data_IF_126366879836
#
_entry.id   IF_126366879836
#
_cell.length_a   1.000
_cell.length_b   1.000
_cell.length_c   1.000
_cell.angle_alpha   90.00
_cell.angle_beta   90.00
_cell.angle_gamma   90.00
#
_symmetry.space_group_name_H-M   'P 1'
#
loop_
_entity.id
_entity.type
_entity.pdbx_description
1 polymer ?
#
# COMPACT_ATOMS: atom_id res chain seq x y z
N UNK A 1 -6.46 -0.50 -42.20
CA UNK A 1 -6.77 0.30 -41.31
C UNK A 1 -5.83 1.50 -40.92
N UNK A 2 -6.22 2.36 -42.00
CA UNK A 2 -5.76 4.34 -41.62
C UNK A 2 -6.29 5.33 -40.61
N UNK A 3 -5.79 5.59 -39.86
CA UNK A 3 -6.15 6.71 -39.07
C UNK A 3 -6.38 6.63 -37.55
N UNK A 4 -6.37 5.36 -36.63
CA UNK A 4 -6.05 5.18 -35.32
C UNK A 4 -4.72 5.69 -34.65
N UNK A 5 -4.55 6.80 -33.66
CA UNK A 5 -3.44 7.03 -33.43
C UNK A 5 -2.95 5.57 -32.51
N UNK A 6 -1.40 5.76 -32.78
CA UNK A 6 -0.70 4.71 -32.02
C UNK A 6 -1.04 5.04 -30.40
N UNK A 7 -1.41 3.70 -29.64
CA UNK A 7 -1.75 3.48 -28.83
C UNK A 7 -0.30 4.02 -27.47
N UNK A 8 0.64 3.66 -27.78
CA UNK A 8 1.87 4.21 -27.18
C UNK A 8 2.56 5.65 -27.73
N UNK A 9 1.77 6.05 -28.51
CA UNK A 9 1.89 7.76 -29.13
C UNK A 9 0.78 9.04 -28.25
N UNK A 10 -0.29 8.03 -27.96
CA UNK A 10 -1.52 8.72 -27.51
C UNK A 10 -1.87 8.10 -26.25
N UNK A 11 -2.87 7.34 -26.11
CA UNK A 11 -3.70 6.54 -25.21
C UNK A 11 -2.59 6.11 -23.72
N UNK A 12 -1.17 5.99 -23.76
CA UNK A 12 -0.31 5.88 -22.97
C UNK A 12 -0.25 7.73 -22.23
N UNK A 13 -0.21 8.20 -22.71
CA UNK A 13 0.09 9.85 -22.42
C UNK A 13 -1.27 9.94 -21.75
N UNK A 14 -2.39 9.98 -22.07
CA UNK A 14 -3.63 10.32 -21.58
C UNK A 14 -3.92 9.48 -20.15
N UNK A 15 -3.66 8.28 -20.19
CA UNK A 15 -3.79 7.18 -19.14
C UNK A 15 -2.48 7.06 -18.11
N UNK A 16 -1.55 8.06 -17.78
CA UNK A 16 -0.44 7.75 -17.41
C UNK A 16 0.03 6.19 -17.54
N UNK A 17 0.02 5.60 -18.41
CA UNK A 17 0.32 4.35 -18.99
C UNK A 17 2.16 3.98 -19.68
N UNK A 18 2.43 3.03 -19.17
CA UNK A 18 3.39 2.29 -19.84
C UNK A 18 3.53 1.07 -19.79
N UNK A 19 3.63 0.83 -21.51
CA UNK A 19 3.50 -0.63 -22.26
C UNK A 19 4.07 0.09 -23.80
N UNK A 20 4.30 -1.63 -24.21
CA UNK A 20 4.73 -1.49 -25.65
C UNK A 20 3.57 -2.26 -25.98
N UNK A 21 2.52 -1.88 -27.08
CA UNK A 21 1.80 -2.10 -28.48
C UNK A 21 2.78 -2.42 -29.69
N UNK A 22 2.67 -4.31 -29.49
CA UNK A 22 3.30 -4.83 -30.68
C UNK A 22 2.44 -4.37 -32.07
N UNK A 23 3.40 -4.07 -33.09
CA UNK A 23 2.67 -3.19 -34.30
C UNK A 23 2.52 -5.29 -35.26
N UNK A 24 1.64 -5.43 -36.38
CA UNK A 24 1.38 -6.77 -36.80
C UNK A 24 3.04 -7.27 -37.36
N UNK A 25 3.04 -6.20 -37.92
CA UNK A 25 4.99 -6.66 -38.15
C UNK A 25 5.84 -6.22 -37.05
N UNK A 26 6.49 -5.96 -35.85
CA UNK A 26 6.33 -6.73 -35.34
C UNK A 26 6.38 -7.80 -34.66
N UNK A 27 4.81 -8.07 -34.50
CA UNK A 27 4.53 -9.64 -34.18
C UNK A 27 4.86 -10.62 -34.85
N UNK A 28 5.29 -10.70 -35.65
CA UNK A 28 5.73 -11.03 -37.11
C UNK A 28 7.12 -11.37 -36.87
N UNK A 29 7.77 -10.64 -36.46
CA UNK A 29 9.32 -10.14 -36.62
C UNK A 29 9.73 -11.42 -35.59
N UNK A 30 8.77 -11.55 -34.20
CA UNK A 30 9.30 -11.52 -33.03
C UNK A 30 9.06 -13.29 -33.08
N UNK A 31 7.88 -13.51 -33.81
CA UNK A 31 7.60 -15.07 -34.36
C UNK A 31 8.57 -15.31 -35.35
N UNK A 32 9.54 -15.04 -36.18
CA UNK A 32 10.29 -15.16 -36.84
C UNK A 32 11.21 -15.37 -36.19
N UNK A 33 12.60 -15.01 -35.23
CA UNK A 33 12.93 -14.78 -34.42
C UNK A 33 12.71 -16.25 -32.93
N UNK A 34 11.58 -16.57 -33.00
CA UNK A 34 11.31 -17.24 -31.74
C UNK A 34 11.75 -16.53 -30.18
N UNK A 35 11.36 -15.18 -30.49
CA UNK A 35 11.08 -14.43 -29.40
C UNK A 35 9.81 -14.44 -29.13
N UNK A 36 9.01 -14.93 -29.34
CA UNK A 36 7.46 -15.05 -28.92
C UNK A 36 7.29 -16.63 -28.55
N UNK A 37 8.00 -17.17 -28.35
CA UNK A 37 7.90 -18.37 -27.15
C UNK A 37 7.06 -18.12 -25.86
N UNK A 38 5.64 -18.99 -26.26
CA UNK A 38 4.44 -18.95 -25.33
C UNK A 38 4.92 -19.60 -23.75
N UNK A 39 6.01 -19.15 -23.12
CA UNK A 39 6.35 -20.01 -22.27
C UNK A 39 5.49 -19.20 -20.81
N UNK A 40 4.87 -19.71 -20.53
CA UNK A 40 4.29 -19.47 -18.44
C UNK A 40 4.97 -18.36 -17.98
N UNK A 41 5.16 -17.32 -17.99
CA UNK A 41 5.92 -16.39 -17.64
C UNK A 41 5.06 -16.07 -15.73
N UNK A 42 5.98 -16.85 -15.26
CA UNK A 42 5.61 -16.62 -13.30
C UNK A 42 4.86 -15.43 -13.33
N UNK A 43 3.65 -15.44 -12.42
CA UNK A 43 3.10 -14.07 -12.01
C UNK A 43 3.58 -13.83 -11.11
N UNK A 44 4.23 -12.31 -10.38
CA UNK A 44 4.67 -11.74 -9.47
C UNK A 44 3.86 -11.08 -8.59
N UNK A 45 2.90 -11.58 -7.68
CA UNK A 45 2.55 -10.55 -6.90
C UNK A 45 2.82 -9.65 -5.73
N UNK A 46 2.35 -8.49 -6.31
CA UNK A 46 2.85 -7.34 -5.57
C UNK A 46 2.74 -7.03 -3.32
N UNK A 47 1.26 -7.24 -3.65
CA UNK A 47 0.17 -7.61 -2.88
C UNK A 47 -0.25 -8.48 -1.84
N UNK A 48 0.84 -9.53 -2.17
CA UNK A 48 0.40 -10.57 -1.38
C UNK A 48 0.46 -10.58 -0.02
N UNK A 49 1.30 -10.04 0.52
CA UNK A 49 1.94 -9.71 1.91
C UNK A 49 1.05 -8.81 2.72
N UNK A 50 -0.31 -8.47 2.75
CA UNK A 50 -1.01 -7.73 3.07
C UNK A 50 -1.76 -8.51 4.27
N UNK A 51 -2.21 -9.55 3.64
CA UNK A 51 -2.46 -10.57 4.82
C UNK A 51 -1.60 -10.77 6.37
N UNK A 52 -0.09 -10.67 6.14
CA UNK A 52 0.92 -10.75 7.22
C UNK A 52 0.77 -9.43 7.62
N UNK A 53 0.61 -8.41 7.10
CA UNK A 53 1.05 -7.17 7.73
C UNK A 53 -0.52 -7.29 8.84
N UNK A 54 -1.03 -7.65 8.38
CA UNK A 54 -2.66 -7.51 9.01
C UNK A 54 -2.89 -8.82 10.25
N UNK A 55 -1.83 -9.77 10.04
CA UNK A 55 -2.15 -10.64 11.01
C UNK A 55 -1.79 -10.36 12.49
N UNK A 56 -2.27 -11.30 13.50
CA UNK A 56 -2.23 -10.85 15.04
C UNK A 56 -1.37 -12.43 15.39
N UNK A 57 0.05 -12.18 15.16
CA UNK A 57 1.02 -13.69 14.90
C UNK A 57 1.51 -13.55 16.16
N UNK A 58 1.96 -12.28 17.14
CA UNK A 58 2.70 -12.23 17.87
C UNK A 58 2.96 -12.51 19.31
N UNK A 59 1.51 -12.58 20.08
CA UNK A 59 1.19 -13.25 21.05
C UNK A 59 0.95 -14.62 21.03
N UNK A 60 0.23 -15.51 20.06
CA UNK A 60 -0.11 -16.59 19.78
C UNK A 60 1.46 -17.63 20.34
N UNK A 61 2.72 -17.07 19.97
CA UNK A 61 3.71 -17.82 20.04
C UNK A 61 4.24 -18.28 21.36
N UNK A 62 3.99 -17.09 21.86
CA UNK A 62 4.49 -16.71 23.18
C UNK A 62 3.53 -17.96 24.33
N UNK A 63 2.14 -17.43 24.29
CA UNK A 63 1.04 -18.35 24.74
C UNK A 63 1.76 -19.39 24.38
N UNK A 64 1.86 -20.05 23.73
CA UNK A 64 2.20 -21.49 23.34
C UNK A 64 3.74 -22.04 24.03
N UNK A 65 4.57 -21.42 23.99
CA UNK A 65 5.75 -21.60 24.53
C UNK A 65 5.57 -21.95 26.17
N UNK A 66 4.67 -20.46 26.61
CA UNK A 66 4.79 -20.75 27.95
C UNK A 66 3.67 -21.98 28.50
N UNK A 67 3.04 -22.10 27.30
CA UNK A 67 2.02 -23.26 27.58
C UNK A 67 2.93 -24.53 27.25
N UNK A 68 3.79 -25.07 26.53
CA UNK A 68 4.76 -25.93 26.54
C UNK A 68 5.79 -26.16 27.72
N UNK A 69 6.39 -24.83 28.15
CA UNK A 69 7.05 -25.03 29.35
C UNK A 69 6.37 -25.27 30.39
N UNK A 70 5.20 -25.00 31.01
CA UNK A 70 4.24 -25.16 32.23
C UNK A 70 4.08 -26.55 31.98
N UNK A 71 3.70 -27.40 30.77
CA UNK A 71 3.15 -28.85 30.37
C UNK A 71 4.69 -29.78 30.95
N UNK A 72 5.85 -29.15 30.40
CA UNK A 72 7.37 -30.06 30.54
C UNK A 72 7.25 -29.78 32.17
N UNK A 73 7.02 -28.92 32.94
CA UNK A 73 7.09 -28.94 34.45
C UNK A 73 6.38 -29.62 34.94
N UNK A 74 5.29 -29.47 34.55
CA UNK A 74 3.90 -30.35 35.31
C UNK A 74 4.31 -32.16 34.80
N UNK A 75 4.99 -32.21 33.61
CA UNK A 75 5.17 -34.19 33.55
C UNK A 75 6.58 -34.21 34.37
N UNK A 76 6.93 -33.39 34.40
CA UNK A 76 8.41 -33.57 35.35
C UNK A 76 8.17 -33.51 36.84
N UNK A 77 7.37 -32.91 37.25
CA UNK A 77 6.80 -32.95 38.92
C UNK A 77 5.79 -33.83 38.80
N UNK A 78 5.01 -33.77 38.11
CA UNK A 78 3.95 -35.26 38.65
C UNK A 78 4.56 -36.47 38.26
N UNK A 79 5.37 -36.71 37.36
CA UNK A 79 6.31 -38.10 36.88
C UNK A 79 7.08 -38.36 37.34
N UNK A 80 8.59 -38.57 36.88
CA UNK A 80 9.31 -39.35 37.27
C UNK A 80 10.21 -38.23 37.98
N UNK A 81 10.31 -37.12 38.05
CA UNK A 81 10.89 -35.96 39.30
C UNK A 81 10.21 -36.34 40.70
N UNK A 82 8.64 -35.87 40.62
CA UNK A 82 7.92 -36.61 42.08
C UNK A 82 8.44 -37.68 42.29
N UNK A 83 8.17 -38.85 41.36
CA UNK A 83 8.77 -40.11 42.49
C UNK A 83 9.64 -40.24 42.81
N UNK A 84 10.92 -39.80 41.74
CA UNK A 84 12.15 -39.79 42.67
C UNK A 84 12.40 -39.61 44.17
N UNK A 85 11.90 -38.02 44.27
CA UNK A 85 11.94 -37.49 45.31
C UNK A 85 10.94 -38.13 46.20
N UNK A 86 10.32 -38.78 45.94
CA UNK A 86 9.17 -39.49 47.21
C UNK A 86 9.89 -40.76 47.24
N UNK A 87 10.34 -41.24 46.30
CA UNK A 87 11.43 -42.48 46.76
C UNK A 87 12.47 -42.26 47.41
N UNK A 88 13.08 -41.57 47.33
CA UNK A 88 14.42 -41.22 48.24
C UNK A 88 13.79 -40.69 49.94
N UNK A 89 12.75 -40.28 49.66
CA UNK A 89 12.30 -40.30 50.94
C UNK A 89 11.44 -41.14 52.07
N UNK A 90 11.21 -42.50 51.14
CA UNK A 90 10.71 -43.54 51.60
C UNK A 90 9.20 -43.55 51.53
N UNK A 91 8.35 -42.23 51.05
CA UNK A 91 7.00 -41.74 50.77
C UNK A 91 6.12 -43.05 49.95
N UNK A 92 6.97 -43.45 48.88
CA UNK A 92 6.16 -44.12 47.53
C UNK A 92 4.93 -44.29 47.55
N UNK A 93 4.15 -44.71 49.11
CA UNK A 93 2.71 -44.99 49.30
C UNK A 93 1.77 -43.99 49.03
N UNK A 94 2.40 -42.67 48.85
CA UNK A 94 1.70 -41.52 48.65
C UNK A 94 1.82 -40.68 47.15
N UNK A 95 2.34 -41.77 46.45
CA UNK A 95 2.71 -41.45 44.88
C UNK A 95 1.39 -40.83 44.34
N UNK A 96 0.23 -41.43 44.25
CA UNK A 96 -1.05 -40.96 44.02
C UNK A 96 -1.27 -39.97 44.17
N UNK A 97 -1.55 -39.21 45.74
CA UNK A 97 -1.86 -38.17 46.31
C UNK A 97 -1.24 -37.20 46.15
N UNK A 98 0.21 -37.03 45.86
CA UNK A 98 1.62 -36.15 45.02
C UNK A 98 0.57 -35.88 43.95
N UNK A 99 0.81 -36.95 43.09
CA UNK A 99 -0.15 -36.76 41.68
C UNK A 99 -1.03 -36.01 41.73
N UNK A 100 -2.20 -36.41 42.20
CA UNK A 100 -3.56 -35.92 42.50
C UNK A 100 -3.05 -34.13 42.80
N UNK A 101 -2.58 -34.27 44.18
CA UNK A 101 -2.33 -32.70 44.19
C UNK A 101 -1.19 -31.98 42.92
N UNK A 102 -0.50 -32.21 42.38
CA UNK A 102 -0.05 -31.67 41.46
C UNK A 102 -0.65 -31.62 40.36
N UNK A 103 -1.85 -32.39 40.15
CA UNK A 103 -2.46 -32.20 38.51
C UNK A 103 -3.86 -31.14 39.20
N UNK A 104 -4.55 -30.84 40.58
CA UNK A 104 -4.97 -29.59 40.52
C UNK A 104 -4.34 -28.91 40.66
N UNK A 105 -3.09 -28.52 40.96
CA UNK A 105 -2.28 -26.83 40.71
C UNK A 105 -2.04 -26.80 39.68
N UNK A 106 -1.62 -27.65 38.96
CA UNK A 106 -1.20 -27.13 37.16
C UNK A 106 -2.62 -26.94 36.61
N UNK A 107 -3.65 -27.42 36.86
CA UNK A 107 -4.71 -27.19 36.23
C UNK A 107 -5.26 -25.81 36.82
N UNK A 108 -5.61 -25.78 37.76
CA UNK A 108 -5.46 -23.93 38.62
C UNK A 108 -4.58 -22.75 37.91
N UNK A 109 -3.55 -23.55 37.87
CA UNK A 109 -2.46 -22.63 37.03
C UNK A 109 -2.66 -22.51 35.49
N UNK A 110 -2.89 -23.26 35.14
CA UNK A 110 -3.01 -23.37 33.21
C UNK A 110 -4.49 -22.75 33.01
N UNK A 111 -5.43 -22.80 34.02
CA UNK A 111 -6.65 -22.08 33.80
C UNK A 111 -6.70 -20.66 34.43
N UNK A 112 -6.16 -20.43 34.84
CA UNK A 112 -5.47 -18.98 35.45
C UNK A 112 -4.59 -18.29 34.59
N UNK A 113 -3.90 -19.14 34.07
CA UNK A 113 -2.94 -18.21 33.12
C UNK A 113 -3.40 -18.26 31.60
N UNK A 114 -4.44 -19.39 31.34
CA UNK A 114 -4.95 -19.08 30.12
C UNK A 114 -6.33 -17.82 30.48
N UNK A 115 -6.79 -17.58 31.14
CA UNK A 115 -8.29 -16.51 31.91
C UNK A 115 -7.53 -15.17 31.72
N UNK A 116 -5.91 -15.09 32.12
CA UNK A 116 -5.67 -13.77 32.00
C UNK A 116 -5.06 -13.37 30.80
N UNK A 117 -4.71 -14.47 29.93
CA UNK A 117 -4.19 -13.82 28.73
C UNK A 117 -5.18 -14.12 27.70
N UNK A 118 -5.91 -14.24 27.99
CA UNK A 118 -7.21 -13.69 26.96
C UNK A 118 -7.67 -12.39 26.69
N UNK A 119 -7.53 -12.47 25.42
CA UNK A 119 -8.21 -10.90 25.17
C UNK A 119 -9.49 -10.17 25.64
N UNK A 120 -9.65 -9.28 26.17
CA UNK A 120 -11.27 -8.66 26.31
C UNK A 120 -11.69 -7.60 25.88
N UNK A 121 -10.64 -7.21 25.25
CA UNK A 121 -10.74 -5.62 24.29
C UNK A 121 -11.34 -5.91 22.73
N UNK A 122 -12.11 -5.55 21.90
CA UNK A 122 -11.96 -5.67 20.51
C UNK A 122 -10.61 -4.59 19.94
N UNK A 123 -10.01 -6.08 19.53
CA UNK A 123 -8.67 -5.14 18.64
C UNK A 123 -8.40 -5.68 17.26
N UNK A 124 -7.88 -4.12 16.83
CA UNK A 124 -7.87 -3.62 14.72
C UNK A 124 -6.60 -4.06 15.01
N UNK A 125 -5.96 -5.01 14.05
CA UNK A 125 -4.79 -4.59 13.12
C UNK A 125 -5.19 -4.41 11.75
N UNK A 126 -4.56 -3.22 11.19
CA UNK A 126 -5.01 -2.87 9.82
C UNK A 126 -3.89 -2.19 9.08
N UNK A 127 -3.57 -2.17 7.46
CA UNK A 127 -2.87 -1.50 7.08
C UNK A 127 -3.94 -0.90 5.62
N UNK A 128 -3.39 0.28 5.84
CA UNK A 128 -4.66 1.45 5.40
C UNK A 128 -3.43 2.04 4.16
N UNK A 129 -4.08 2.74 3.24
CA UNK A 129 -3.87 3.59 2.33
C UNK A 129 -4.82 4.98 2.70
N UNK A 130 -3.88 5.83 2.65
CA UNK A 130 -4.72 7.68 2.82
C UNK A 130 -3.71 8.53 1.86
N UNK A 131 -5.31 8.86 0.94
CA UNK A 131 -4.99 9.36 -0.05
C UNK A 131 -5.90 10.95 0.09
N UNK A 132 -4.35 11.80 -0.56
CA UNK A 132 -5.05 13.36 -0.46
C UNK A 132 -4.45 14.02 -1.64
N UNK A 133 -5.16 14.58 -2.61
CA UNK A 133 -4.96 15.78 -3.45
C UNK A 133 -4.76 16.90 -3.04
N UNK A 134 -3.98 17.96 -2.90
CA UNK A 134 -4.02 18.98 -2.39
C UNK A 134 -5.25 19.88 -2.92
N UNK A 135 -5.84 20.78 -2.27
CA UNK A 135 -6.93 21.80 -2.97
C UNK A 135 -8.46 20.97 -2.92
N UNK A 136 -8.10 19.29 -2.77
CA UNK A 136 -9.71 19.27 -2.62
C UNK A 136 -9.74 18.26 -1.10
N UNK A 137 -11.16 19.11 -1.03
CA UNK A 137 -11.66 18.58 0.50
C UNK A 137 -12.18 17.14 0.98
N UNK A 138 -11.64 16.30 0.59
CA UNK A 138 -11.78 15.00 0.54
C UNK A 138 -10.51 14.25 0.34
N UNK A 139 -10.50 13.12 1.80
CA UNK A 139 -9.50 11.85 1.62
C UNK A 139 -10.38 11.05 1.29
N UNK A 140 -9.14 9.84 0.36
CA UNK A 140 -10.12 8.47 0.08
C UNK A 140 -8.83 7.63 0.80
N UNK A 141 -9.61 6.65 1.65
CA UNK A 141 -8.63 5.64 2.73
C UNK A 141 -8.97 4.27 1.91
N UNK A 142 -8.31 3.20 1.52
CA UNK A 142 -8.68 1.85 1.68
C UNK A 142 -7.82 1.06 2.76
N UNK A 143 -8.38 0.05 3.67
CA UNK A 143 -7.87 -0.53 5.02
C UNK A 143 -8.38 -1.83 4.81
N UNK A 144 -7.39 -2.43 5.07
CA UNK A 144 -7.45 -3.96 5.08
C UNK A 144 -7.22 -4.11 6.63
N UNK A 145 -8.31 -4.59 7.45
CA UNK A 145 -8.02 -4.71 8.44
C UNK A 145 -8.41 -6.22 9.18
N UNK A 146 -8.16 -6.58 10.50
CA UNK A 146 -8.19 -7.99 10.50
C UNK A 146 -8.86 -7.34 12.83
N UNK A 147 -10.24 -7.62 12.62
CA UNK A 147 -10.70 -6.93 13.44
C UNK A 147 -11.25 -8.52 14.42
N UNK A 148 -10.71 -8.55 15.64
CA UNK A 148 -10.71 -9.54 16.74
C UNK A 148 -11.91 -9.06 17.84
N UNK A 149 -12.89 -9.82 17.76
CA UNK A 149 -14.08 -10.24 18.31
C UNK A 149 -13.72 -10.77 19.95
N UNK A 150 -13.89 -10.21 21.13
CA UNK A 150 -13.43 -11.65 21.88
C UNK A 150 -14.63 -11.94 23.03
N UNK A 151 -15.79 -11.90 22.01
CA UNK A 151 -16.96 -12.39 22.87
C UNK A 151 -17.54 -13.27 22.00
N UNK A 152 -18.82 -14.25 21.83
CA UNK A 152 -19.36 -14.90 21.36
C UNK A 152 -21.07 -13.80 21.38
N UNK A 153 -21.28 -13.91 19.88
CA UNK A 153 -22.68 -14.02 19.57
C UNK A 153 -22.84 -12.97 18.46
N UNK A 154 -23.21 -11.72 18.52
CA UNK A 154 -23.42 -10.82 17.15
C UNK A 154 -21.67 -9.79 16.80
N UNK A 155 -21.27 -9.31 16.18
CA UNK A 155 -20.42 -8.31 15.81
C UNK A 155 -21.04 -7.58 15.00
N UNK A 156 -20.99 -6.08 14.93
CA UNK A 156 -20.77 -5.50 13.65
C UNK A 156 -19.94 -4.84 13.53
N UNK A 157 -19.20 -4.29 12.06
CA UNK A 157 -18.54 -2.99 11.70
C UNK A 157 -19.17 -2.43 10.74
N UNK A 158 -18.90 -0.69 11.07
CA UNK A 158 -19.35 0.01 10.14
C UNK A 158 -18.49 1.26 10.03
N UNK A 159 -18.49 1.94 8.90
CA UNK A 159 -18.16 3.13 8.77
C UNK A 159 -19.02 4.40 8.54
N UNK A 160 -18.68 5.43 9.40
CA UNK A 160 -18.81 6.72 9.57
C UNK A 160 -19.21 7.44 8.35
N UNK A 161 -20.25 8.14 7.87
CA UNK A 161 -20.38 8.73 7.26
C UNK A 161 -19.98 10.60 7.94
N UNK A 162 -19.63 11.27 7.36
CA UNK A 162 -18.93 12.62 7.41
C UNK A 162 -20.39 13.44 7.41
N UNK A 163 -21.59 13.01 7.15
CA UNK A 163 -22.64 14.47 7.25
C UNK A 163 -23.52 14.62 8.55
N UNK A 164 -22.46 15.40 9.19
CA UNK A 164 -23.77 16.08 10.11
C UNK A 164 -24.22 17.57 9.75
N UNK A 165 -24.34 17.41 8.81
CA UNK A 165 -25.49 18.45 7.83
C UNK A 165 -26.14 18.00 6.39
N UNK A 166 -27.26 17.74 6.87
CA UNK A 166 -28.66 17.54 5.56
C UNK A 166 -28.58 17.12 3.77
N UNK A 167 -27.31 16.64 3.74
CA UNK A 167 -27.00 16.27 2.71
C UNK A 167 -26.63 15.37 2.44
N UNK A 168 -27.22 14.28 2.04
CA UNK A 168 -26.27 12.71 2.01
C UNK A 168 -25.23 12.73 1.08
N UNK A 169 -24.64 11.13 1.89
CA UNK A 169 -22.83 11.51 1.47
C UNK A 169 -22.89 11.55 0.04
N UNK A 170 -21.91 12.40 -0.82
CA UNK A 170 -21.03 12.17 -1.95
C UNK A 170 -20.73 10.92 -2.22
N UNK A 171 -20.80 10.38 -1.18
CA UNK A 171 -19.36 8.79 -1.39
C UNK A 171 -20.36 7.58 -1.04
N UNK A 172 -20.30 6.77 -1.36
CA UNK A 172 -20.66 5.29 -0.51
C UNK A 172 -19.39 5.22 -0.04
N UNK A 173 -19.57 4.95 1.55
CA UNK A 173 -18.97 3.65 1.76
C UNK A 173 -19.02 2.13 1.68
N UNK A 174 -17.78 1.49 1.80
CA UNK A 174 -18.46 -0.31 1.98
C UNK A 174 -17.44 -0.71 2.90
N UNK A 175 -17.96 -1.38 3.10
CA UNK A 175 -17.44 -2.99 4.27
C UNK A 175 -17.60 -4.01 3.80
N UNK A 176 -16.36 -4.85 3.41
CA UNK A 176 -16.81 -5.82 2.78
C UNK A 176 -15.67 -7.14 3.31
N UNK A 177 -16.23 -8.51 3.56
CA UNK A 177 -14.99 -9.30 4.07
C UNK A 177 -14.08 -9.56 2.73
N UNK A 178 -13.02 -9.80 3.51
CA UNK A 178 -11.93 -9.74 2.91
C UNK A 178 -10.67 -11.09 3.06
N UNK A 179 -10.51 -11.86 2.37
CA UNK A 179 -9.69 -12.33 2.29
C UNK A 179 -8.30 -12.93 1.62
N UNK A 180 -7.34 -13.53 1.60
CA UNK A 180 -6.13 -13.36 0.55
C UNK A 180 -6.39 -14.66 -0.15
N UNK A 181 -6.22 -14.38 -1.14
CA UNK A 181 -6.09 -15.10 -2.77
C UNK A 181 -5.47 -15.94 -2.61
N UNK A 182 -3.86 -15.96 -2.22
CA UNK A 182 -3.40 -17.10 -1.95
C UNK A 182 -3.04 -17.48 -0.89
N UNK A 183 -3.95 -18.11 0.05
CA UNK A 183 -3.78 -19.25 0.94
C UNK A 183 -4.47 -20.63 0.39
N UNK A 184 -3.46 -21.31 0.19
CA UNK A 184 -3.86 -22.62 -0.03
C UNK A 184 -4.17 -23.87 0.97
N UNK A 185 -3.57 -23.12 2.08
CA UNK A 185 -2.89 -24.18 2.78
C UNK A 185 -4.22 -23.88 3.82
N UNK A 186 -5.38 -23.18 3.79
CA UNK A 186 -6.48 -23.02 4.95
C UNK A 186 -7.43 -24.32 4.17
N UNK A 187 -7.76 -25.77 4.56
CA UNK A 187 -8.88 -25.87 4.65
C UNK A 187 -9.92 -25.21 5.12
N UNK A 188 -10.58 -25.31 3.80
CA UNK A 188 -12.25 -24.51 4.15
C UNK A 188 -12.79 -24.92 5.84
N UNK A 189 -13.07 -23.79 5.92
CA UNK A 189 -13.75 -23.77 7.62
C UNK A 189 -15.32 -24.46 7.24
N UNK A 190 -15.64 -25.83 8.02
CA UNK A 190 -16.64 -26.76 8.09
C UNK A 190 -17.98 -25.83 7.83
N UNK A 191 -18.03 -24.55 8.18
CA UNK A 191 -18.87 -23.91 8.71
C UNK A 191 -19.03 -22.73 7.47
N UNK A 192 -18.94 -22.47 5.71
CA UNK A 192 -18.47 -21.39 5.22
C UNK A 192 -20.17 -21.07 5.01
N UNK A 193 -20.08 -20.15 5.95
CA UNK A 193 -22.00 -19.41 5.93
C UNK A 193 -21.09 -18.29 5.21
N UNK A 194 -22.07 -17.87 4.35
CA UNK A 194 -22.30 -16.37 3.71
C UNK A 194 -22.73 -15.78 4.64
N UNK A 195 -21.87 -14.62 4.72
CA UNK A 195 -22.17 -13.28 5.52
C UNK A 195 -23.44 -12.41 4.53
N UNK A 196 -24.58 -12.21 4.94
CA UNK A 196 -25.73 -11.24 4.09
C UNK A 196 -25.14 -10.26 4.52
N UNK A 197 -24.27 -9.32 3.09
CA UNK A 197 -24.36 -7.80 3.48
C UNK A 197 -25.89 -7.05 2.94
N UNK A 198 -26.47 -6.40 3.37
CA UNK A 198 -27.14 -5.34 3.07
C UNK A 198 -26.83 -4.25 1.83
N UNK A 199 -27.18 -4.78 0.86
CA UNK A 199 -26.66 -3.59 -0.26
C UNK A 199 -27.36 -2.16 -0.06
N UNK A 200 -28.16 -2.11 0.85
CA UNK A 200 -28.77 -0.58 1.06
C UNK A 200 -27.85 0.06 2.22
N UNK A 201 -26.95 -0.59 2.69
CA UNK A 201 -26.62 -0.39 3.82
C UNK A 201 -24.78 -0.77 3.96
N UNK A 202 -24.44 -0.47 2.79
CA UNK A 202 -23.00 -1.39 1.75
C UNK A 202 -21.91 -1.00 3.39
N UNK A 203 -21.84 0.53 4.08
CA UNK A 203 -20.85 0.80 4.71
C UNK A 203 -21.04 0.09 5.86
N UNK A 204 -21.88 -1.01 6.43
CA UNK A 204 -22.19 -1.50 7.49
C UNK A 204 -21.99 -3.36 7.33
N UNK A 205 -21.48 -4.08 7.49
CA UNK A 205 -20.94 -5.48 8.21
C UNK A 205 -21.10 -5.78 9.62
N UNK A 206 -22.25 -6.99 9.36
CA UNK A 206 -22.67 -7.71 10.55
C UNK A 206 -22.44 -9.21 10.89
N UNK A 207 -21.68 -9.62 11.31
CA UNK A 207 -21.31 -11.04 11.72
C UNK A 207 -20.94 -11.57 12.99
N UNK A 208 -21.66 -12.65 12.99
CA UNK A 208 -21.46 -13.96 14.07
C UNK A 208 -20.01 -13.84 14.64
N UNK A 209 -19.87 -13.39 15.76
CA UNK A 209 -18.40 -13.25 16.48
C UNK A 209 -18.10 -14.46 17.35
N UNK A 210 -17.26 -15.43 17.31
CA UNK A 210 -17.22 -16.69 18.22
C UNK A 210 -15.23 -16.82 18.82
N UNK A 211 -15.21 -15.20 19.47
CA UNK A 211 -13.73 -14.96 19.78
C UNK A 211 -12.77 -15.51 18.85
N UNK A 212 -13.24 -14.98 17.94
CA UNK A 212 -12.13 -14.90 16.69
C UNK A 212 -12.43 -13.19 15.66
N UNK A 213 -11.12 -13.68 15.12
CA UNK A 213 -10.73 -13.30 13.80
C UNK A 213 -11.33 -12.76 12.86
N UNK A 214 -11.48 -11.80 12.50
CA UNK A 214 -12.38 -11.31 11.18
C UNK A 214 -11.36 -10.29 9.85
N UNK A 215 -11.21 -10.99 8.80
CA UNK A 215 -10.89 -9.68 8.30
C UNK A 215 -11.73 -9.20 7.09
N UNK A 216 -11.76 -7.83 6.91
CA UNK A 216 -12.37 -6.83 6.84
C UNK A 216 -11.40 -5.85 5.35
N UNK A 217 -12.04 -5.70 4.15
CA UNK A 217 -11.58 -3.99 3.11
C UNK A 217 -12.61 -3.16 4.09
N UNK A 218 -12.39 -2.15 4.22
CA UNK A 218 -13.08 -1.20 4.72
C UNK A 218 -12.57 0.23 3.36
N UNK A 219 -13.46 0.64 2.45
CA UNK A 219 -13.45 2.01 1.65
C UNK A 219 -14.20 2.91 2.16
N UNK A 220 -13.31 3.98 2.17
CA UNK A 220 -14.09 5.60 2.73
C UNK A 220 -13.32 6.42 1.99
N UNK A 221 -14.62 7.50 1.73
CA UNK A 221 -14.03 8.58 1.22
C UNK A 221 -14.61 9.50 1.90
N UNK A 222 -14.63 10.91 2.62
CA UNK A 222 -15.02 11.79 3.09
C UNK A 222 -14.14 13.37 3.19
N UNK A 223 -14.62 13.54 4.49
CA UNK A 223 -13.80 15.52 4.54
C UNK A 223 -12.40 14.78 5.18
N UNK A 224 -11.90 16.03 5.35
CA UNK A 224 -10.40 16.05 5.81
C UNK A 224 -10.57 15.30 7.14
N UNK A 225 -10.50 13.96 7.42
CA UNK A 225 -10.49 13.29 8.94
C UNK A 225 -9.13 13.58 9.41
N UNK A 226 -8.00 13.96 8.66
CA UNK A 226 -6.51 14.27 9.64
C UNK A 226 -6.27 15.11 8.37
N UNK A 227 -5.52 16.03 9.26
CA UNK A 227 -4.89 17.90 8.58
C UNK A 227 -3.69 16.34 8.15
N UNK A 228 -3.51 17.04 6.77
CA UNK A 228 -2.87 16.33 5.60
C UNK A 228 -1.27 17.24 5.51
N UNK A 229 -0.52 16.57 4.66
CA UNK A 229 0.62 17.52 4.14
C UNK A 229 -0.06 18.59 3.36
N UNK A 230 0.59 19.86 3.41
CA UNK A 230 -0.05 21.27 2.76
C UNK A 230 1.25 22.19 2.57
N UNK A 231 1.49 23.04 1.90
CA UNK A 231 2.36 23.99 2.06
C UNK A 231 2.11 25.20 2.61
N UNK A 232 3.45 25.87 3.01
CA UNK A 232 3.73 26.72 4.15
C UNK A 232 3.59 27.60 3.56
N UNK A 233 2.46 28.59 3.74
CA UNK A 233 2.29 29.82 3.11
C UNK A 233 2.31 30.93 3.93
N UNK A 234 2.74 32.36 3.34
CA UNK A 234 2.39 33.43 3.94
C UNK A 234 1.34 34.14 3.86
N UNK A 235 0.36 34.52 4.97
CA UNK A 235 -1.13 34.56 4.71
C UNK A 235 -1.63 35.39 3.49
N UNK A 236 -0.69 36.20 2.50
CA UNK A 236 -0.78 36.93 1.11
C UNK A 236 -0.80 36.20 0.35
N UNK A 237 -0.03 34.83 0.17
CA UNK A 237 0.54 34.03 -1.21
C UNK A 237 -0.56 33.17 -1.47
N UNK A 238 -0.74 32.97 -2.62
CA UNK A 238 -1.37 32.10 -3.15
C UNK A 238 -1.11 30.57 -3.15
N UNK A 239 -1.95 29.85 -2.64
CA UNK A 239 -1.51 28.26 -1.68
C UNK A 239 -1.18 27.59 -3.01
N UNK A 240 -1.50 27.88 -3.96
CA UNK A 240 -1.37 26.52 -5.38
C UNK A 240 0.25 27.11 -5.82
N UNK A 241 0.77 28.26 -5.63
CA UNK A 241 1.73 28.99 -5.62
C UNK A 241 3.20 28.88 -4.89
N UNK A 242 2.54 27.96 -3.91
CA UNK A 242 3.57 28.04 -2.87
C UNK A 242 4.63 27.01 -3.00
N UNK A 243 4.14 25.92 -3.89
CA UNK A 243 5.29 25.09 -4.43
C UNK A 243 5.61 25.52 -6.07
N UNK A 244 7.34 25.26 -6.60
CA UNK A 244 7.49 26.02 -7.72
C UNK A 244 9.06 24.88 -8.21
N UNK A 245 8.40 24.61 -9.81
CA UNK A 245 9.53 24.89 -10.40
C UNK A 245 11.28 25.76 -10.20
N UNK A 246 12.13 25.54 -9.36
CA UNK A 246 13.33 26.25 -10.02
C UNK A 246 13.97 26.54 -11.11
N UNK A 247 14.17 27.66 -11.52
CA UNK A 247 14.56 27.89 -12.87
C UNK A 247 15.41 26.86 -13.37
N UNK A 248 15.58 26.78 -14.77
CA UNK A 248 16.85 26.23 -15.29
C UNK A 248 17.71 26.22 -14.79
N UNK A 249 18.98 25.68 -15.12
CA UNK A 249 20.73 25.90 -14.11
C UNK A 249 20.84 25.87 -12.69
N UNK A 250 19.52 26.00 -12.11
CA UNK A 250 19.69 25.70 -10.65
C UNK A 250 19.78 24.08 -10.59
N UNK A 251 20.63 23.87 -9.30
CA UNK A 251 21.00 22.63 -8.54
C UNK A 251 19.86 22.04 -7.76
N UNK A 252 18.46 22.94 -6.99
CA UNK A 252 17.36 22.37 -6.94
C UNK A 252 16.72 22.19 -7.70
N UNK A 253 15.62 21.51 -7.31
CA UNK A 253 14.45 21.06 -8.54
C UNK A 253 12.80 21.94 -8.37
N UNK A 254 12.93 22.08 -6.98
CA UNK A 254 11.86 22.51 -6.47
C UNK A 254 12.10 23.95 -5.39
N UNK A 255 10.88 24.54 -5.54
CA UNK A 255 11.27 25.87 -4.31
C UNK A 255 9.89 25.39 -3.24
N UNK A 256 9.72 25.75 -2.08
CA UNK A 256 8.54 26.00 -0.95
C UNK A 256 8.82 25.02 -0.11
N UNK A 257 8.04 25.34 1.03
CA UNK A 257 8.08 24.41 2.09
C UNK A 257 6.67 23.85 2.29
N UNK A 258 6.65 22.76 2.97
CA UNK A 258 5.58 21.95 3.31
C UNK A 258 5.23 21.65 4.67
N UNK A 259 4.35 21.20 5.48
CA UNK A 259 4.38 20.99 6.49
C UNK A 259 2.84 19.91 6.63
N UNK A 260 3.15 18.80 7.67
CA UNK A 260 2.28 17.97 7.96
C UNK A 260 1.65 18.13 9.63
N UNK A 261 0.28 18.10 9.42
CA UNK A 261 -0.38 17.92 10.82
C UNK A 261 -0.70 16.57 11.66
N UNK A 262 -0.37 15.29 10.45
CA UNK A 262 -0.72 13.88 10.74
C UNK A 262 -0.19 13.36 12.22
N UNK A 263 -1.03 12.06 12.50
CA UNK A 263 -1.13 12.21 14.13
C UNK A 263 0.35 11.52 14.44
N UNK A 264 1.70 11.32 13.69
CA UNK A 264 2.70 10.71 14.05
C UNK A 264 4.21 11.10 12.87
N UNK A 265 5.19 10.93 13.22
CA UNK A 265 6.19 11.21 12.26
C UNK A 265 6.26 9.82 11.26
N UNK A 266 6.11 10.53 10.18
CA UNK A 266 6.31 10.21 8.85
C UNK A 266 7.53 9.53 8.58
N UNK A 267 7.86 8.26 8.59
CA UNK A 267 9.04 7.43 7.92
C UNK A 267 9.26 7.20 6.37
N UNK A 268 10.27 6.69 6.44
CA UNK A 268 10.28 6.64 4.72
C UNK A 268 9.79 6.93 3.87
N UNK A 269 9.98 8.40 3.73
CA UNK A 269 9.51 9.69 2.97
C UNK A 269 10.06 9.40 2.02
N UNK A 270 9.24 9.59 0.87
CA UNK A 270 10.07 9.91 -0.82
C UNK A 270 8.58 10.73 -0.94
N UNK A 271 10.05 11.99 -1.78
CA UNK A 271 9.55 12.92 -3.05
C UNK A 271 9.70 12.72 -4.17
N UNK A 272 8.50 12.53 -4.90
CA UNK A 272 8.46 11.89 -6.68
C UNK A 272 8.26 13.54 -7.19
N UNK A 273 8.78 14.01 -7.52
CA UNK A 273 8.40 14.82 -8.99
C UNK A 273 8.40 14.56 -9.80
N UNK A 274 7.04 14.73 -10.30
CA UNK A 274 7.14 14.29 -12.24
C UNK A 274 7.02 16.33 -12.54
N UNK A 275 8.26 16.64 -13.43
CA UNK A 275 8.35 17.40 -14.25
C UNK A 275 7.08 17.82 -15.60
N UNK A 276 6.58 16.56 -15.49
CA UNK A 276 5.59 16.54 -17.09
C UNK A 276 5.72 15.23 -18.26
N UNK A 277 5.71 15.47 -19.32
CA UNK A 277 5.35 14.52 -20.59
C UNK A 277 6.59 14.71 -21.54
N UNK A 278 7.41 14.40 -21.76
CA UNK A 278 8.10 14.54 -22.88
C UNK A 278 7.55 14.68 -24.57
N UNK A 279 8.34 15.56 -24.96
CA UNK A 279 7.38 16.21 -25.94
C UNK A 279 7.12 14.97 -27.46
N UNK A 280 6.59 15.33 -28.14
CA UNK A 280 5.43 13.73 -28.62
C UNK A 280 6.75 13.91 -30.20
N UNK A 281 7.38 12.80 -30.24
CA UNK A 281 8.15 12.39 -30.99
C UNK A 281 7.95 11.17 -32.17
N UNK A 282 7.89 11.40 -33.10
CA UNK A 282 7.84 10.03 -34.46
C UNK A 282 8.65 9.09 -34.37
N UNK A 283 9.55 9.13 -33.73
CA UNK A 283 10.59 7.88 -33.56
C UNK A 283 10.55 7.23 -31.88
N UNK A 284 9.57 7.35 -30.88
CA UNK A 284 9.85 7.40 -29.65
C UNK A 284 9.97 6.03 -29.27
N UNK A 285 10.61 5.82 -28.59
CA UNK A 285 11.50 4.53 -28.02
C UNK A 285 10.20 3.82 -27.34
N UNK A 286 9.17 2.71 -27.53
CA UNK A 286 7.88 2.52 -27.28
C UNK A 286 7.95 2.15 -25.97
N UNK A 287 9.06 1.41 -25.19
CA UNK A 287 9.16 1.31 -24.01
C UNK A 287 9.30 2.32 -22.91
N UNK A 288 9.54 3.33 -23.24
CA UNK A 288 10.50 4.73 -22.17
C UNK A 288 9.16 5.00 -21.80
N UNK A 289 9.64 5.20 -20.14
CA UNK A 289 8.77 6.04 -19.37
C UNK A 289 8.57 7.54 -19.83
N UNK A 290 7.11 8.02 -20.31
CA UNK A 290 6.91 9.36 -21.25
C UNK A 290 6.82 10.37 -20.10
N UNK A 291 6.53 10.35 -19.12
CA UNK A 291 7.44 11.20 -17.68
C UNK A 291 8.39 11.56 -17.44
N UNK A 292 8.91 12.94 -17.33
CA UNK A 292 10.29 13.40 -16.80
C UNK A 292 9.77 13.28 -15.29
N UNK A 293 10.60 12.23 -14.91
CA UNK A 293 10.60 12.26 -12.66
C UNK A 293 11.45 11.66 -12.34
N UNK A 294 12.02 12.19 -11.01
CA UNK A 294 12.86 12.12 -10.37
C UNK A 294 12.13 11.63 -8.96
N UNK A 295 12.94 10.83 -7.73
CA UNK A 295 12.36 10.21 -6.38
C UNK A 295 13.83 10.54 -5.85
N UNK A 296 13.52 10.82 -4.33
CA UNK A 296 14.51 11.61 -3.50
C UNK A 296 13.27 10.76 -2.39
N UNK A 297 14.73 10.17 -1.96
CA UNK A 297 14.11 9.87 -0.31
C UNK A 297 14.54 10.88 0.67
N UNK A 298 13.39 11.43 1.46
CA UNK A 298 14.28 11.83 2.26
C UNK A 298 13.80 11.95 4.15
N UNK A 299 14.18 12.30 4.88
CA UNK A 299 14.64 11.36 6.68
C UNK A 299 13.10 11.34 7.11
N UNK A 300 12.95 10.76 8.18
CA UNK A 300 11.43 10.87 8.83
C UNK A 300 11.28 12.17 9.34
N UNK A 301 10.08 12.51 9.00
CA UNK A 301 9.17 13.69 9.23
C UNK A 301 8.53 14.11 10.25
N UNK A 302 8.65 14.66 11.02
CA UNK A 302 7.66 14.89 12.60
C UNK A 302 7.08 15.83 12.16
N UNK A 303 5.57 15.82 12.69
CA UNK A 303 4.49 16.64 12.38
C UNK A 303 4.94 18.17 13.22
N UNK A 304 4.01 19.06 12.40
CA UNK A 304 3.97 20.40 12.48
C UNK A 304 6.06 21.16 12.03
N UNK A 305 6.77 20.32 11.83
CA UNK A 305 8.37 20.58 11.14
C UNK A 305 8.05 21.00 9.90
N UNK A 306 8.39 22.19 9.51
CA UNK A 306 8.52 22.35 8.05
C UNK A 306 9.76 21.89 7.45
N UNK A 307 9.61 21.25 6.08
CA UNK A 307 10.74 20.63 5.26
C UNK A 307 10.51 21.62 3.69
N UNK A 308 11.49 22.18 3.88
CA UNK A 308 12.55 23.03 2.70
C UNK A 308 12.48 22.29 1.47
N UNK A 309 11.89 22.09 0.41
CA UNK A 309 12.12 21.32 -0.74
C UNK A 309 13.16 21.89 -1.68
N UNK A 310 13.71 22.69 -1.65
CA UNK A 310 14.91 23.12 -2.08
C UNK A 310 16.23 22.23 -1.59
N UNK A 311 16.60 22.61 -0.17
CA UNK A 311 17.39 21.87 0.62
C UNK A 311 17.24 20.45 0.12
N UNK A 312 15.36 19.55 0.18
CA UNK A 312 15.14 18.54 -0.28
C UNK A 312 15.79 17.71 -1.63
N UNK A 313 15.72 18.34 -2.52
CA UNK A 313 15.77 17.78 -3.80
C UNK A 313 17.26 18.38 -4.30
N UNK A 314 18.20 19.17 -3.76
CA UNK A 314 19.52 19.26 -3.53
C UNK A 314 20.31 18.22 -2.93
N UNK A 315 19.95 17.72 -1.36
CA UNK A 315 21.28 17.23 -0.92
C UNK A 315 20.91 15.98 -0.67
N UNK A 316 19.10 15.41 -1.10
CA UNK A 316 19.17 14.00 -1.06
C UNK A 316 19.45 13.33 -1.80
N UNK A 317 19.65 11.71 -2.23
CA UNK A 317 19.96 11.07 -2.66
C UNK A 317 18.87 10.84 -3.60
N UNK A 318 19.09 11.32 -5.30
CA UNK A 318 17.85 11.24 -6.17
C UNK A 318 18.12 10.17 -6.56
N UNK A 319 16.88 9.45 -7.14
CA UNK A 319 17.25 8.01 -8.19
C UNK A 319 16.16 8.86 -9.16
N UNK A 320 16.26 7.80 -10.23
CA UNK A 320 15.88 8.02 -11.72
C UNK A 320 14.57 7.51 -11.56
N UNK A 321 13.32 7.54 -11.80
CA UNK A 321 12.14 6.77 -11.49
C UNK A 321 12.01 5.25 -12.20
N UNK A 322 12.08 6.09 -13.90
CA UNK A 322 12.15 4.93 -14.46
C UNK A 322 13.23 3.98 -14.38
N UNK A 323 14.28 4.08 -13.55
CA UNK A 323 15.43 3.16 -13.32
C UNK A 323 14.85 2.50 -12.26
N UNK A 324 14.00 3.25 -11.23
CA UNK A 324 13.92 2.63 -10.10
C UNK A 324 12.58 1.34 -10.19
N UNK A 325 11.40 2.12 -10.64
CA UNK A 325 10.47 1.02 -11.62
C UNK A 325 10.93 0.49 -12.07
N UNK A 326 11.89 -0.09 -13.18
CA UNK A 326 12.63 -1.20 -13.96
C UNK A 326 12.97 -1.96 -13.18
N UNK A 327 13.87 -1.53 -11.98
CA UNK A 327 14.53 -2.26 -11.19
C UNK A 327 13.72 -3.34 -10.23
N UNK A 328 12.71 -2.39 -10.04
CA UNK A 328 11.55 -3.72 -9.06
C UNK A 328 10.93 -4.75 -9.91
N UNK A 329 10.68 -4.64 -11.54
CA UNK A 329 10.57 -5.98 -11.90
C UNK A 329 11.31 -6.56 -12.66
N UNK A 330 12.74 -6.05 -13.00
CA UNK A 330 14.12 -6.93 -13.62
C UNK A 330 14.85 -7.00 -12.62
N UNK A 331 15.27 -6.71 -11.32
CA UNK A 331 16.58 -6.56 -10.73
C UNK A 331 16.49 -7.28 -9.26
N UNK A 332 15.50 -7.10 -8.62
CA UNK A 332 15.36 -7.50 -7.26
C UNK A 332 16.04 -9.26 -7.19
N UNK A 333 16.33 -8.97 -5.44
CA UNK A 333 16.87 -10.02 -4.79
C UNK A 333 14.99 -10.67 -4.85
N UNK A 334 14.72 -11.78 -4.74
CA UNK A 334 13.26 -12.42 -4.40
C UNK A 334 13.35 -13.12 -3.13
N UNK A 335 12.37 -13.29 -1.99
CA UNK A 335 12.27 -13.83 -0.50
C UNK A 335 11.56 -15.12 -1.19
N UNK A 336 12.00 -16.03 -0.49
CA UNK A 336 11.51 -17.83 -1.10
C UNK A 336 10.04 -18.11 -1.00
N UNK A 337 9.43 -16.76 -0.88
CA UNK A 337 7.49 -16.31 -0.84
C UNK A 337 7.66 -15.93 -2.61
N UNK A 338 8.82 -15.96 -2.99
CA UNK A 338 8.45 -14.98 -4.06
C UNK A 338 7.96 -13.88 -4.53
N UNK A 339 8.03 -13.05 -3.46
CA UNK A 339 7.78 -11.64 -3.32
C UNK A 339 9.11 -10.80 -3.85
N UNK A 340 8.91 -9.33 -4.58
CA UNK A 340 9.89 -8.71 -4.54
C UNK A 340 10.92 -8.67 -2.98
N UNK A 341 12.09 -8.86 -3.09
CA UNK A 341 12.86 -8.39 -1.83
C UNK A 341 13.07 -6.98 -2.18
N UNK A 342 12.77 -5.23 -1.92
CA UNK A 342 13.34 -4.81 -0.91
C UNK A 342 13.10 -5.30 0.66
N UNK A 343 14.74 -4.81 1.00
CA UNK A 343 14.95 -5.15 2.19
C UNK A 343 14.30 -4.33 3.37
N UNK A 344 12.80 -3.95 2.64
CA UNK A 344 11.76 -3.47 3.42
C UNK A 344 10.39 -3.55 2.82
N UNK A 345 9.64 -4.54 3.47
CA UNK A 345 8.32 -4.34 2.93
C UNK A 345 7.35 -3.35 2.44
N UNK A 346 7.78 -1.99 2.96
CA UNK A 346 6.92 -0.77 3.07
C UNK A 346 7.08 -0.18 1.69
N UNK A 347 8.27 -0.07 1.52
CA UNK A 347 9.29 -0.32 0.08
C UNK A 347 8.40 -0.69 -1.33
N UNK A 348 7.85 -1.55 -1.13
CA UNK A 348 6.97 -2.24 -2.37
C UNK A 348 5.75 -1.34 -2.18
N UNK A 349 4.70 -1.02 -1.25
CA UNK A 349 3.86 -0.66 -1.58
C UNK A 349 3.66 0.76 -1.80
N UNK A 350 4.89 1.52 -1.59
CA UNK A 350 5.39 3.23 -2.29
C UNK A 350 5.26 2.83 -3.69
N UNK A 351 5.93 2.05 -4.21
CA UNK A 351 6.28 1.60 -5.62
C UNK A 351 4.79 1.13 -6.59
N UNK A 352 4.14 0.45 -5.56
CA UNK A 352 2.84 -0.17 -6.23
C UNK A 352 1.61 1.04 -6.16
N UNK A 353 2.02 2.44 -5.51
CA UNK A 353 1.23 3.70 -6.30
C UNK A 353 1.76 3.68 -7.59
N UNK A 354 2.44 3.18 -8.38
CA UNK A 354 2.79 3.87 -9.83
C UNK A 354 2.93 2.20 -11.00
N UNK A 355 2.19 1.19 -10.60
CA UNK A 355 1.78 0.22 -11.45
C UNK A 355 2.12 0.13 -13.06
N UNK A 356 0.92 1.16 -12.88
CA UNK A 356 0.91 1.30 -14.44
C UNK A 356 2.04 1.65 -14.81
N UNK A 357 3.23 2.06 -14.66
CA UNK A 357 4.36 3.12 -14.73
C UNK A 357 5.86 1.76 -14.99
N UNK A 358 5.18 0.73 -14.64
CA UNK A 358 6.34 -0.64 -14.32
C UNK A 358 6.87 -0.52 -16.02
N UNK A 359 7.90 -1.15 -16.16
CA UNK A 359 8.93 -1.54 -17.29
C UNK A 359 7.54 -2.27 -17.98
N UNK A 360 7.82 -1.70 -19.30
CA UNK A 360 7.53 -3.75 -20.40
C UNK A 360 8.40 -4.77 -20.12
N UNK A 361 7.85 -6.03 -20.09
CA UNK A 361 8.73 -7.06 -20.48
C UNK A 361 9.92 -6.76 -21.52
N UNK A 362 10.75 -7.12 -21.31
CA UNK A 362 11.92 -7.62 -22.16
C UNK A 362 12.21 -8.45 -22.94
N UNK A 363 12.34 -8.36 -23.90
CA UNK A 363 12.44 -9.56 -25.04
C UNK A 363 14.06 -10.22 -24.87
N UNK A 364 14.20 -11.74 -24.90
CA UNK A 364 15.46 -12.38 -24.84
C UNK A 364 15.21 -12.97 -26.30
N UNK A 365 16.42 -13.38 -26.69
CA UNK A 365 16.03 -15.08 -27.35
C UNK A 365 16.20 -15.87 -26.30
N UNK A 366 15.31 -16.52 -26.62
CA UNK A 366 14.33 -17.63 -26.22
C UNK A 366 13.28 -17.25 -25.47
N UNK A 367 12.42 -15.62 -25.28
CA UNK A 367 10.86 -15.74 -24.81
C UNK A 367 11.20 -14.03 -24.01
N UNK A 368 10.32 -14.09 -23.18
CA UNK A 368 10.39 -13.04 -22.03
C UNK A 368 10.75 -13.37 -21.42
N UNK A 369 12.46 -12.63 -20.90
CA UNK A 369 12.87 -12.81 -19.77
C UNK A 369 12.43 -11.89 -18.33
N UNK A 370 11.47 -11.64 -18.43
CA UNK A 370 10.95 -10.74 -17.05
C UNK A 370 9.50 -11.05 -16.20
N UNK A 371 9.42 -11.59 -15.42
CA UNK A 371 7.81 -11.82 -14.98
C UNK A 371 6.85 -10.94 -14.99
N UNK A 372 5.83 -11.30 -14.71
CA UNK A 372 4.45 -10.47 -14.81
C UNK A 372 4.16 -10.18 -13.65
N UNK A 373 4.57 -9.12 -13.30
CA UNK A 373 4.03 -7.94 -12.41
C UNK A 373 2.18 -8.32 -12.22
N UNK A 374 1.67 -8.41 -11.42
CA UNK A 374 0.45 -8.63 -10.68
C UNK A 374 0.00 -8.09 -9.28
N UNK A 375 -0.80 -7.33 -9.38
CA UNK A 375 -2.19 -6.78 -8.03
C UNK A 375 -2.86 -7.60 -8.13
N UNK A 376 -3.21 -7.85 -7.02
CA UNK A 376 -4.61 -8.80 -6.52
C UNK A 376 -5.47 -7.94 -5.58
N UNK A 377 -4.98 -7.39 -4.21
CA UNK A 377 -5.87 -6.39 -3.57
C UNK A 377 -5.77 -4.96 -3.98
N UNK A 378 -4.84 -4.13 -4.39
CA UNK A 378 -4.26 -2.57 -4.62
C UNK A 378 -4.99 -2.25 -5.80
N UNK A 379 -6.05 -3.32 -6.70
CA UNK A 379 -6.04 -2.46 -7.35
C UNK A 379 -7.14 -1.39 -7.27
N UNK A 380 -6.69 -0.36 -8.31
CA UNK A 380 -7.16 0.98 -7.95
C UNK A 380 -6.65 2.08 -7.11
N UNK A 381 -5.65 1.81 -6.80
CA UNK A 381 -4.51 2.56 -5.85
C UNK A 381 -3.19 3.10 -6.52
N UNK A 382 -3.49 3.29 -7.84
CA UNK A 382 -3.16 3.66 -8.81
C UNK A 382 -2.80 5.44 -9.10
N UNK A 383 -1.61 6.27 -8.94
CA UNK A 383 -1.20 7.40 -8.88
C UNK A 383 -0.62 7.87 -10.25
N UNK A 384 -0.68 6.69 -11.08
CA UNK A 384 0.21 6.61 -12.68
C UNK A 384 -0.51 7.70 -13.06
N UNK A 385 -1.18 8.34 -13.02
CA UNK A 385 -2.59 8.97 -13.93
C UNK A 385 -1.73 10.46 -13.30
N UNK A 386 -0.98 10.64 -12.13
CA UNK A 386 -0.45 12.26 -11.87
C UNK A 386 0.55 12.32 -12.84
N UNK A 387 1.34 11.09 -12.84
CA UNK A 387 2.32 11.66 -14.32
C UNK A 387 2.30 12.30 -15.71
N UNK A 388 0.88 12.50 -16.06
CA UNK A 388 0.82 12.98 -17.00
C UNK A 388 0.78 14.49 -17.12
N UNK A 389 0.90 14.93 -15.59
CA UNK A 389 1.19 16.62 -15.42
C UNK A 389 2.04 16.84 -15.03
N UNK A 390 3.06 18.22 -14.40
CA UNK A 390 3.64 18.57 -13.26
C UNK A 390 2.62 18.07 -12.38
N UNK A 391 3.29 17.69 -11.41
CA UNK A 391 3.31 17.32 -9.65
C UNK A 391 4.14 16.63 -8.70
N UNK A 392 4.27 17.14 -7.68
CA UNK A 392 4.61 16.61 -6.81
C UNK A 392 3.66 15.44 -6.08
N UNK A 393 4.27 14.34 -5.70
CA UNK A 393 3.62 13.54 -4.80
C UNK A 393 5.25 12.95 -3.82
N UNK A 394 4.40 12.72 -2.90
CA UNK A 394 4.72 12.56 -1.27
C UNK A 394 4.52 11.22 -0.56
N UNK A 395 4.76 10.08 -0.54
CA UNK A 395 4.36 9.02 0.10
C UNK A 395 5.53 9.10 1.39
N UNK A 396 4.68 8.46 2.12
CA UNK A 396 5.02 7.64 3.64
C UNK A 396 4.67 7.33 4.68
N UNK A 397 4.85 7.13 5.96
CA UNK A 397 4.50 5.78 6.72
C UNK A 397 4.57 6.11 7.56
N UNK A 398 3.25 6.07 8.08
CA UNK A 398 3.08 5.95 9.63
C UNK A 398 2.65 4.90 10.58
N UNK A 399 3.41 4.42 11.67
CA UNK A 399 3.23 3.56 12.47
C UNK A 399 2.95 3.60 13.54
N UNK A 400 1.86 3.19 14.21
CA UNK A 400 0.93 3.48 14.99
C UNK A 400 1.64 3.24 16.49
N UNK A 401 2.95 4.06 17.02
CA UNK A 401 3.23 3.49 18.23
C UNK A 401 2.25 4.10 19.44
N UNK A 402 1.47 4.63 18.92
CA UNK A 402 0.34 5.51 20.33
C UNK A 402 -1.01 4.89 20.02
N UNK A 403 -1.62 3.76 19.47
CA UNK A 403 -2.83 3.35 20.27
C UNK A 403 -3.96 3.24 19.48
N UNK A 404 -4.04 4.67 18.95
CA UNK A 404 -5.33 5.28 18.75
C UNK A 404 -5.40 5.69 17.08
N UNK A 405 -5.26 6.04 16.24
CA UNK A 405 -5.69 6.76 15.07
C UNK A 405 -5.71 5.45 13.78
N UNK A 406 -7.35 5.13 13.37
CA UNK A 406 -7.49 4.95 12.47
C UNK A 406 -7.66 6.32 11.49
N UNK A 407 -7.42 6.14 9.85
CA UNK A 407 -7.57 7.31 9.12
C UNK A 407 -8.74 7.07 8.28
N UNK A 408 -9.60 6.80 9.32
CA UNK A 408 -11.31 6.37 8.42
C UNK A 408 -12.09 6.34 10.23
N UNK A 409 -13.28 7.25 10.34
CA UNK A 409 -13.82 7.10 11.34
C UNK A 409 -14.80 5.47 11.36
N UNK A 410 -14.17 4.44 11.95
CA UNK A 410 -14.82 3.16 12.11
C UNK A 410 -15.01 2.72 13.33
N UNK A 411 -16.93 2.71 13.60
CA UNK A 411 -17.14 2.31 14.68
C UNK A 411 -16.98 0.57 14.44
N UNK A 412 -17.37 -0.20 15.85
CA UNK A 412 -17.32 -1.55 16.17
C UNK A 412 -18.68 -1.83 17.22
N UNK A 413 -19.49 -2.49 17.52
CA UNK A 413 -20.25 -3.18 17.83
C UNK A 413 -20.48 -4.62 18.24
N UNK A 414 -20.27 -4.87 19.22
CA UNK A 414 -20.44 -6.37 19.79
C UNK A 414 -22.17 -6.60 21.10
N UNK A 415 -22.83 -7.46 20.07
CA UNK A 415 -24.14 -7.95 21.12
C UNK A 415 -24.90 -6.25 21.18
N UNK A 416 -24.95 -5.65 19.99
CA UNK A 416 -25.43 -4.45 20.02
C UNK A 416 -25.24 -2.95 20.75
N UNK A 417 -24.29 -3.84 21.54
CA UNK A 417 -23.54 -2.71 22.68
C UNK A 417 -21.74 -2.09 21.59
N UNK A 418 -21.83 -0.50 21.12
CA UNK A 418 -20.54 -0.07 20.78
C UNK A 418 -19.52 -0.31 21.79
N UNK A 419 -17.94 -0.53 20.92
CA UNK A 419 -16.61 -0.96 21.52
C UNK A 419 -16.24 0.08 21.07
N UNK A 420 -15.11 0.11 22.05
CA UNK A 420 -13.78 1.01 21.72
C UNK A 420 -12.67 0.14 21.39
N UNK A 421 -12.33 0.07 20.40
CA UNK A 421 -11.44 -1.05 19.38
C UNK A 421 -9.69 -0.42 20.00
N UNK A 422 -9.02 -1.15 20.62
CA UNK A 422 -7.63 -0.82 20.46
C UNK A 422 -7.30 -0.85 19.01
N UNK A 423 -6.70 0.15 18.64
CA UNK A 423 -5.76 -0.03 16.82
C UNK A 423 -4.35 0.23 16.67
N UNK A 424 -4.10 -0.89 16.33
CA UNK A 424 -2.51 -1.34 15.93
C UNK A 424 -2.22 -0.75 14.06
N UNK A 425 -1.35 -0.36 13.31
CA UNK A 425 -1.11 -1.20 11.96
C UNK A 425 -0.49 0.13 11.71
N UNK A 426 -0.16 0.41 10.16
CA UNK A 426 0.67 1.20 9.24
C UNK A 426 -0.28 1.29 8.46
N UNK A 427 -0.42 3.27 8.59
CA UNK A 427 -0.90 3.68 7.26
C UNK A 427 -0.14 4.15 6.28
N UNK A 428 -0.22 4.10 4.92
CA UNK A 428 0.58 5.00 4.12
C UNK A 428 0.03 5.54 3.41
N UNK A 429 0.34 6.89 3.62
CA UNK A 429 0.49 8.62 3.44
C UNK A 429 0.65 8.69 1.94
N UNK A 430 -0.12 9.15 1.07
CA UNK A 430 0.18 9.65 -0.61
C UNK A 430 -0.74 11.04 -0.93
N UNK A 431 0.12 11.99 -0.68
CA UNK A 431 -0.24 12.96 -0.80
C UNK A 431 0.55 13.47 -2.04
N UNK A 432 -0.50 14.31 -3.27
CA UNK A 432 -0.27 15.12 -4.55
C UNK A 432 -0.66 16.08 -4.39
N UNK A 433 0.60 17.09 -4.61
CA UNK A 433 0.50 18.68 -5.39
C UNK A 433 0.61 18.62 -6.88
N UNK A 434 -1.05 18.95 -6.98
CA UNK A 434 -0.99 19.41 -8.85
C UNK A 434 0.02 20.44 -9.23
N UNK A 435 1.12 20.71 -9.85
CA UNK A 435 1.67 21.77 -10.56
C UNK A 435 0.80 22.38 -11.89
N UNK A 436 1.42 23.65 -12.32
CA UNK A 436 1.03 24.49 -13.58
C UNK A 436 1.13 23.18 -14.19
N UNK A 437 -0.08 23.44 -15.43
CA UNK A 437 -0.16 22.34 -16.51
C UNK A 437 1.72 22.68 -17.40
N UNK A 438 2.01 21.76 -17.52
CA UNK A 438 2.99 21.69 -19.21
C UNK A 438 2.87 20.91 -19.82
N UNK A 439 1.89 20.88 -21.24
CA UNK A 439 1.37 19.52 -21.89
C UNK A 439 2.61 19.69 -22.77
N UNK A 440 2.78 18.28 -23.52
CA UNK A 440 4.35 18.01 -24.45
C UNK A 440 3.71 18.72 -25.81
N UNK A 441 5.31 18.93 -26.34
CA UNK A 441 4.74 20.16 -27.61
C UNK A 441 4.85 18.78 -28.70
N UNK A 442 4.42 19.22 -30.02
CA UNK A 442 4.80 18.60 -31.11
C UNK A 442 5.96 19.33 -31.92
N UNK A 443 7.19 18.98 -31.93
CA UNK A 443 8.29 19.74 -32.64
C UNK A 443 7.79 20.31 -34.02
N UNK A 444 8.05 21.47 -34.09
CA UNK A 444 7.81 22.02 -35.84
C UNK A 444 8.36 21.44 -36.48
N UNK A 445 8.22 20.84 -37.68
CA UNK A 445 8.95 20.40 -38.84
C UNK A 445 10.48 21.33 -39.15
N UNK A 446 11.07 20.72 -39.25
CA UNK A 446 13.08 21.46 -39.25
C UNK A 446 12.13 22.65 -40.98
N UNK A 447 12.71 23.83 -40.65
CA UNK A 447 12.08 24.62 -41.59
C UNK A 447 13.27 24.22 -42.89
N UNK A 448 13.36 23.82 -43.27
CA UNK A 448 13.79 24.36 -44.66
C UNK A 448 14.78 25.79 -44.96
N UNK A 449 15.76 25.69 -44.90
CA UNK A 449 16.51 26.97 -44.77
C UNK A 449 16.67 27.42 -46.64
N UNK A 450 16.17 26.66 -47.35
CA UNK A 450 15.70 26.94 -48.35
C UNK A 450 14.28 28.05 -48.86
N UNK A 451 13.70 28.47 -47.90
CA UNK A 451 12.15 28.98 -48.15
C UNK A 451 12.51 30.27 -47.92
N UNK A 452 13.74 31.29 -47.39
CA UNK A 452 14.19 32.66 -47.45
C UNK A 452 14.89 33.21 -47.98
N UNK A 453 14.69 32.38 -49.73
CA UNK A 453 14.75 32.96 -51.13
C UNK A 453 13.90 33.15 -51.86
N UNK A 454 12.99 34.16 -51.71
CA UNK A 454 11.44 34.50 -52.72
C UNK A 454 12.08 36.01 -52.52
N UNK A 455 12.90 36.08 -53.61
CA UNK A 455 13.46 37.35 -54.66
C UNK A 455 11.94 38.27 -55.10
N UNK A 456 12.04 39.57 -54.51
CA UNK A 456 11.05 40.51 -54.68
C UNK A 456 11.15 41.23 -55.72
N UNK A 457 11.94 40.64 -57.12
CA UNK A 457 12.40 41.36 -57.97
C UNK A 457 11.60 40.79 -59.09
N UNK A 458 10.05 40.90 -59.39
CA UNK A 458 9.35 40.62 -60.66
C UNK A 458 8.00 41.07 -60.64
N UNK A 459 8.23 42.86 -61.14
CA UNK A 459 6.97 43.30 -61.41
C UNK A 459 7.26 44.96 -61.86
N UNK A 460 7.77 44.74 -63.17
CA UNK A 460 7.57 45.62 -64.24
C UNK A 460 7.81 45.07 -65.85
N UNK A 461 6.85 45.32 -66.34
CA UNK A 461 7.34 44.43 -67.88
C UNK A 461 5.95 44.66 -68.01
#
# INVERSE_FOLDING_TARGET
MLGLPEADVFWHRVLGRRGKVATAAEVESLKRTNQLISGSRPPRVFDADISGQISKSGRSLIAVMLGLIVFVVYWAVAGPGGFAILKQRGWSRHSWLAFLGASIAFTALAWGGATILRPKRVEISHLSFLDHVYGQRVQRVRTWASVLTPVYGDAAVWLESDDAGSGGSRFQQTVAPWEASQNPARGSFPDARDYSIDARSPDKLTFPARATVKQVQLDWAGGLAWESIRPVVEPDTDPFRAVRFTPPGELAVLQGQLVHNLPGTLEAVQLIVFRGQTDIRPTSNKSALLSSANAWAIANWDPGTPIDLAAATTNATTTLLSSKLDSIVGSGTWSDDNLPDPGDRTSRYEWLAFFDLFGPPVTRTGGFGAPVARREATHAFDLSRWSTRPCVVIIGVLRGESGEDLPLPLGVSTNGRQREPTVSGTTIVRWVYPLPANPPQIPAPPTDPTDTAADPARGQG
#
